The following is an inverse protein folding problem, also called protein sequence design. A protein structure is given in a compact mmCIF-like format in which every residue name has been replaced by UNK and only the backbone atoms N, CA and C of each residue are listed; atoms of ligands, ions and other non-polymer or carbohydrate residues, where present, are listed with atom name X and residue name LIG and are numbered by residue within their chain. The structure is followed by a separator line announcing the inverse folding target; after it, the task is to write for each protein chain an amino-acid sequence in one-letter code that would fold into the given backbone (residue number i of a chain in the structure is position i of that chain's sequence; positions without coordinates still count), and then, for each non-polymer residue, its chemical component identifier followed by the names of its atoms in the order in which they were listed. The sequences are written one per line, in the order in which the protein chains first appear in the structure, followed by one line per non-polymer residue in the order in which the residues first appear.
data_IF_131042606820
#
_entry.id   IF_131042606820
#
_cell.length_a   1.000
_cell.length_b   1.000
_cell.length_c   1.000
_cell.angle_alpha   90.00
_cell.angle_beta   90.00
_cell.angle_gamma   90.00
#
_symmetry.space_group_name_H-M   'P 1'
#
loop_
_entity.id
_entity.type
_entity.pdbx_description
1 polymer ?
#
# COMPACT_ATOMS: atom_id res chain seq x y z
N UNK A 1 38.95 -32.95 -24.62
CA UNK A 1 37.79 -31.88 -23.66
C UNK A 1 36.94 -31.41 -24.43
N UNK A 2 35.71 -32.20 -24.86
CA UNK A 2 34.95 -31.58 -25.80
C UNK A 2 33.93 -31.03 -25.36
N UNK A 3 33.95 -29.39 -25.07
CA UNK A 3 32.96 -28.81 -24.37
C UNK A 3 31.66 -29.00 -24.83
N UNK A 4 30.91 -29.32 -24.19
CA UNK A 4 29.73 -29.38 -24.76
C UNK A 4 28.37 -28.10 -25.08
N UNK A 5 27.90 -28.16 -26.40
CA UNK A 5 26.71 -27.06 -26.18
C UNK A 5 26.07 -26.76 -24.77
N UNK A 6 26.26 -25.75 -24.67
CA UNK A 6 24.73 -25.00 -23.89
C UNK A 6 23.86 -25.04 -24.59
N UNK A 7 22.64 -25.32 -24.28
CA UNK A 7 21.08 -24.98 -24.95
C UNK A 7 20.90 -23.40 -24.85
N UNK A 8 20.59 -22.35 -25.77
CA UNK A 8 20.06 -21.06 -25.28
C UNK A 8 18.78 -21.37 -24.63
N UNK A 9 19.08 -21.07 -22.93
CA UNK A 9 17.95 -20.57 -22.44
C UNK A 9 16.58 -19.67 -23.51
N UNK A 10 15.94 -20.59 -23.71
CA UNK A 10 14.69 -20.27 -25.16
C UNK A 10 13.70 -19.93 -24.21
N UNK A 11 14.09 -18.31 -23.90
CA UNK A 11 12.55 -17.52 -23.28
C UNK A 11 12.10 -17.64 -24.79
N UNK A 12 10.74 -18.36 -24.56
CA UNK A 12 9.37 -18.72 -25.35
C UNK A 12 9.25 -17.60 -25.81
N UNK A 13 8.86 -17.13 -27.45
CA UNK A 13 8.51 -15.70 -27.37
C UNK A 13 7.15 -15.83 -26.56
N UNK A 14 6.98 -15.27 -25.75
CA UNK A 14 5.54 -15.37 -24.58
C UNK A 14 5.25 -14.22 -25.01
N UNK A 15 3.80 -14.42 -25.33
CA UNK A 15 3.47 -13.37 -26.27
C UNK A 15 3.28 -12.05 -25.34
N UNK A 16 4.20 -10.56 -25.55
CA UNK A 16 4.32 -9.86 -24.59
C UNK A 16 3.23 -8.84 -24.70
N UNK A 17 2.03 -9.35 -24.91
CA UNK A 17 0.90 -8.84 -24.94
C UNK A 17 0.16 -9.14 -23.32
N UNK A 18 0.39 -10.65 -23.52
CA UNK A 18 -0.18 -11.51 -22.15
C UNK A 18 1.04 -10.70 -21.31
N UNK A 19 2.05 -11.13 -21.13
CA UNK A 19 2.95 -10.76 -20.19
C UNK A 19 2.67 -9.13 -20.03
N UNK A 20 2.50 -8.68 -20.74
CA UNK A 20 1.99 -7.00 -20.16
C UNK A 20 0.87 -6.83 -19.23
N UNK A 21 -0.03 -7.64 -19.89
CA UNK A 21 -1.25 -7.41 -19.26
C UNK A 21 -1.32 -8.66 -17.94
N UNK A 22 -0.56 -9.37 -17.83
CA UNK A 22 -0.24 -9.83 -16.29
C UNK A 22 0.17 -9.12 -15.47
N UNK A 23 1.17 -8.29 -15.80
CA UNK A 23 2.08 -6.91 -14.78
C UNK A 23 1.02 -6.46 -15.10
N UNK A 24 0.78 -5.52 -15.79
CA UNK A 24 -0.24 -4.98 -15.39
C UNK A 24 -1.80 -5.40 -14.44
N UNK A 25 -1.90 -6.07 -14.64
CA UNK A 25 -3.26 -6.96 -13.40
C UNK A 25 -2.78 -7.24 -12.50
N UNK A 26 -1.28 -7.65 -12.26
CA UNK A 26 -0.71 -7.76 -11.13
C UNK A 26 -0.48 -6.64 -10.36
N UNK A 27 0.38 -5.43 -11.01
CA UNK A 27 0.47 -4.21 -10.59
C UNK A 27 -1.18 -3.21 -9.73
N UNK A 28 -2.33 -3.92 -10.87
CA UNK A 28 -3.95 -3.31 -10.36
C UNK A 28 -4.05 -4.42 -8.78
N UNK A 29 -3.74 -5.59 -8.83
CA UNK A 29 -4.17 -6.02 -7.72
C UNK A 29 -2.96 -5.85 -6.54
N UNK A 30 -2.34 -5.80 -7.08
CA UNK A 30 -1.36 -4.88 -5.82
C UNK A 30 -1.54 -3.63 -4.86
N UNK A 31 -1.89 -2.59 -5.91
CA UNK A 31 -2.55 -1.59 -5.96
C UNK A 31 -3.63 -1.64 -4.75
N UNK A 32 -4.49 -2.31 -5.44
CA UNK A 32 -6.03 -2.67 -4.34
C UNK A 32 -5.47 -3.40 -2.99
N UNK A 33 -4.87 -4.43 -3.09
CA UNK A 33 -4.68 -4.91 -1.42
C UNK A 33 -4.07 -3.82 -0.82
N UNK A 34 -2.84 -3.41 -1.27
CA UNK A 34 -1.97 -1.85 -0.87
C UNK A 34 -3.23 -1.08 0.31
N UNK A 35 -3.87 -0.44 -0.96
CA UNK A 35 -5.06 0.59 -0.41
C UNK A 35 -5.97 -0.41 0.43
N UNK A 36 -6.35 -1.43 0.32
CA UNK A 36 -7.52 -1.88 1.46
C UNK A 36 -7.17 -2.47 2.63
N UNK A 37 -5.33 -2.81 2.80
CA UNK A 37 -4.82 -3.25 4.06
C UNK A 37 -4.53 -1.77 4.46
N UNK A 38 -4.57 -0.45 4.37
CA UNK A 38 -4.39 0.30 4.74
C UNK A 38 -5.60 1.35 5.45
N UNK A 39 -6.80 0.77 4.81
CA UNK A 39 -7.96 1.15 5.33
C UNK A 39 -8.69 0.01 6.07
N UNK A 40 -7.90 -1.53 5.94
CA UNK A 40 -8.30 -2.09 7.48
C UNK A 40 -7.22 -2.21 8.47
N UNK A 41 -6.17 -1.39 8.46
CA UNK A 41 -5.41 -0.63 9.81
C UNK A 41 -5.74 0.48 10.34
N UNK A 42 -6.32 1.36 9.68
CA UNK A 42 -6.84 2.59 9.92
C UNK A 42 -8.07 2.49 10.64
N UNK A 43 -8.75 1.20 10.48
CA UNK A 43 -10.06 0.83 11.35
C UNK A 43 -9.78 -0.06 12.56
N UNK A 44 -8.95 -1.38 12.13
CA UNK A 44 -8.43 -1.96 13.05
C UNK A 44 -8.21 -1.65 14.79
N UNK A 45 -6.76 -0.53 14.12
CA UNK A 45 -5.99 -0.45 14.94
C UNK A 45 -6.98 0.61 15.86
N UNK A 46 -7.54 0.41 16.81
CA UNK A 46 -8.02 1.89 17.79
C UNK A 46 -7.20 2.47 18.24
N UNK A 47 -7.01 3.65 17.45
CA UNK A 47 -6.27 4.68 17.52
C UNK A 47 -7.24 5.11 19.20
N UNK A 48 -6.08 5.12 20.34
CA UNK A 48 -6.71 5.21 21.43
C UNK A 48 -7.23 6.99 21.06
N UNK A 49 -8.29 7.09 21.25
CA UNK A 49 -8.66 8.69 20.85
C UNK A 49 -8.59 9.24 22.51
N UNK A 50 -7.16 9.69 22.91
CA UNK A 50 -6.26 10.56 23.42
C UNK A 50 -7.83 11.65 23.98
N UNK A 51 -7.80 11.63 25.26
CA UNK A 51 -8.87 12.87 25.56
C UNK A 51 -8.09 14.35 24.74
N UNK A 52 -8.78 14.48 23.92
CA UNK A 52 -8.79 15.63 23.40
C UNK A 52 -9.63 16.86 24.55
N UNK A 53 -9.14 17.30 25.51
CA UNK A 53 -9.11 18.42 26.59
C UNK A 53 -9.84 19.91 25.65
N UNK A 54 -10.67 20.09 25.22
CA UNK A 54 -11.11 21.65 25.12
C UNK A 54 -11.37 22.08 26.34
N UNK A 55 -9.22 22.30 26.98
CA UNK A 55 -9.28 23.13 27.81
C UNK A 55 -8.96 24.45 27.03
N UNK A 56 -9.47 25.65 28.22
CA UNK A 56 -9.52 26.82 27.51
C UNK A 56 -8.21 27.66 27.27
N UNK A 57 -8.20 28.36 25.99
CA UNK A 57 -6.84 29.01 26.28
C UNK A 57 -6.67 29.90 27.16
N UNK A 58 -5.38 30.05 26.92
CA UNK A 58 -4.86 31.67 28.55
C UNK A 58 -5.98 32.25 28.08
N UNK A 59 -6.64 32.56 29.25
CA UNK A 59 -7.81 33.58 29.42
C UNK A 59 -9.08 33.49 28.81
N UNK A 60 -9.65 32.05 28.42
CA UNK A 60 -11.09 32.28 28.49
C UNK A 60 -11.33 31.85 27.10
N UNK A 61 -10.40 31.67 25.70
CA UNK A 61 -10.62 32.03 24.40
C UNK A 61 -10.91 30.57 24.12
N UNK A 62 -12.15 30.37 22.86
CA UNK A 62 -12.34 29.45 22.10
C UNK A 62 -10.87 28.95 21.32
N UNK A 63 -10.76 27.55 21.48
CA UNK A 63 -9.91 26.99 20.63
C UNK A 63 -10.25 26.15 19.85
N UNK A 64 -9.44 26.08 18.35
CA UNK A 64 -9.74 24.93 17.38
C UNK A 64 -9.40 23.26 18.12
N UNK A 65 -10.54 22.84 17.87
CA UNK A 65 -10.11 21.44 18.72
C UNK A 65 -8.97 20.69 18.12
N UNK A 66 -8.66 19.97 18.30
CA UNK A 66 -7.47 18.86 17.99
C UNK A 66 -8.09 17.47 17.49
N UNK A 67 -7.28 17.06 16.67
CA UNK A 67 -8.04 15.81 16.09
C UNK A 67 -7.98 14.89 17.32
N UNK A 68 -9.03 13.84 17.36
CA UNK A 68 -9.39 13.28 18.53
C UNK A 68 -8.66 12.03 18.25
N UNK A 69 -8.03 11.49 17.38
CA UNK A 69 -8.48 10.52 16.69
C UNK A 69 -9.06 12.02 15.28
#
# INVERSE_FOLDING_TARGET
MTGLPTPPLRLSRINRRFVALAAAGAGIALLIAANAHLVYVAVVSQPDCVPHEKSTGPGGTFRAARSAC
#
